data_IF_545902764450
#
_entry.id   IF_545902764450
#
_cell.length_a   1.000
_cell.length_b   1.000
_cell.length_c   1.000
_cell.angle_alpha   90.00
_cell.angle_beta   90.00
_cell.angle_gamma   90.00
#
_symmetry.space_group_name_H-M   'P 1'
#
loop_
_entity.id
_entity.type
_entity.pdbx_description
1 polymer ?
#
# COMPACT_ATOMS: atom_id res chain seq x y z
N UNK A 1 -10.97 26.51 1.06
CA UNK A 1 -9.83 26.02 1.38
C UNK A 1 -9.98 24.54 1.11
N UNK A 2 -9.39 23.84 0.43
CA UNK A 2 -8.94 22.75 -0.22
C UNK A 2 -8.07 22.01 0.71
N UNK A 3 -8.70 20.90 0.98
CA UNK A 3 -8.19 19.74 1.98
C UNK A 3 -6.50 19.45 1.70
N UNK A 4 -5.56 19.77 2.12
CA UNK A 4 -4.33 19.96 1.90
C UNK A 4 -3.65 18.04 1.52
N UNK A 5 -4.44 17.59 2.42
CA UNK A 5 -4.03 16.34 2.86
C UNK A 5 -4.68 15.17 1.54
N UNK A 6 -5.93 16.07 0.43
CA UNK A 6 -6.46 15.22 -0.43
C UNK A 6 -5.60 15.76 -1.94
N UNK A 7 -5.20 16.61 -1.81
CA UNK A 7 -3.85 17.33 -2.40
C UNK A 7 -3.14 16.23 -2.84
N UNK A 8 -2.28 16.55 -1.63
CA UNK A 8 -1.25 15.08 -1.66
C UNK A 8 -1.67 14.02 -1.93
N UNK A 9 -3.21 13.75 -1.38
CA UNK A 9 -2.97 12.15 -1.74
C UNK A 9 -3.12 12.14 -3.87
N UNK A 10 -4.30 13.23 -4.33
CA UNK A 10 -4.01 13.00 -5.63
C UNK A 10 -2.46 13.11 -6.50
N UNK A 11 -1.70 13.93 -5.63
CA UNK A 11 -0.57 14.25 -6.16
C UNK A 11 0.43 12.49 -6.40
N UNK A 12 0.42 12.31 -5.28
CA UNK A 12 0.40 10.41 -5.13
C UNK A 12 0.21 9.68 -6.13
N UNK A 13 -0.96 9.56 -6.10
CA UNK A 13 -1.43 8.84 -7.57
C UNK A 13 -1.54 9.30 -9.00
N UNK A 14 -0.73 10.70 -9.07
CA UNK A 14 -0.19 11.13 -10.53
C UNK A 14 1.28 10.74 -10.56
N UNK A 15 1.73 10.48 -9.27
CA UNK A 15 3.54 10.03 -9.41
C UNK A 15 4.04 11.17 -8.84
N UNK A 16 3.59 12.28 -8.37
CA UNK A 16 4.26 13.69 -7.88
C UNK A 16 5.16 13.75 -6.54
N UNK A 17 5.61 12.34 -6.19
CA UNK A 17 6.08 12.32 -4.79
C UNK A 17 6.84 13.52 -4.28
N UNK A 18 7.74 14.28 -4.90
CA UNK A 18 8.05 14.92 -3.72
C UNK A 18 7.13 16.12 -3.42
N UNK A 19 6.02 16.52 -4.24
CA UNK A 19 4.92 17.23 -4.15
C UNK A 19 3.99 16.88 -2.77
N UNK A 20 3.66 15.89 -3.38
CA UNK A 20 2.87 15.06 -2.54
C UNK A 20 2.85 14.57 -1.14
N UNK A 21 4.25 14.89 -0.36
CA UNK A 21 4.74 14.56 0.80
C UNK A 21 4.99 15.59 1.25
N UNK A 22 5.16 17.32 0.79
CA UNK A 22 5.35 18.22 0.77
C UNK A 22 3.59 18.41 1.76
N UNK A 23 2.76 18.15 0.85
CA UNK A 23 1.34 18.65 0.90
C UNK A 23 0.66 17.75 1.87
N UNK A 24 1.10 16.44 1.98
CA UNK A 24 0.72 15.41 2.83
C UNK A 24 1.06 15.95 4.53
N UNK A 25 2.56 15.95 4.66
CA UNK A 25 2.89 16.86 5.71
C UNK A 25 1.84 18.38 6.49
N UNK A 26 2.15 19.05 5.73
CA UNK A 26 0.96 20.39 6.33
C UNK A 26 -0.43 19.91 5.94
N UNK A 27 -0.87 18.84 5.71
CA UNK A 27 -2.64 18.35 5.73
C UNK A 27 -2.47 17.86 6.98
N UNK A 28 -1.75 16.86 7.27
CA UNK A 28 -0.98 16.02 8.76
C UNK A 28 -1.34 17.29 9.73
N UNK A 29 -0.73 18.05 9.71
CA UNK A 29 -0.63 19.10 10.61
C UNK A 29 -1.91 19.97 11.25
N UNK A 30 -2.84 19.70 10.08
CA UNK A 30 -3.83 20.66 10.34
C UNK A 30 -4.72 20.01 11.41
N UNK A 31 -5.90 21.19 12.01
CA UNK A 31 -6.70 20.29 12.75
C UNK A 31 -7.67 19.42 12.45
N UNK A 32 -8.54 19.22 13.81
CA UNK A 32 -9.93 18.49 13.99
C UNK A 32 -10.65 17.98 12.52
N UNK A 33 -10.18 18.06 11.40
CA UNK A 33 -10.70 17.18 10.16
C UNK A 33 -9.98 16.81 9.82
N UNK A 34 -8.03 16.77 10.10
CA UNK A 34 -7.34 15.89 9.96
C UNK A 34 -7.07 14.63 10.40
N UNK A 35 -7.97 14.80 11.58
CA UNK A 35 -8.12 13.54 12.33
C UNK A 35 -9.12 12.22 11.92
N UNK A 36 -10.10 12.54 11.59
CA UNK A 36 -10.92 11.71 10.95
C UNK A 36 -9.88 11.08 9.43
N UNK A 37 -9.06 11.74 9.00
CA UNK A 37 -8.96 11.46 7.56
C UNK A 37 -7.11 11.16 7.73
N UNK A 38 -6.48 10.57 8.83
CA UNK A 38 -5.46 10.84 9.30
C UNK A 38 -4.95 9.42 9.06
N UNK A 39 -5.65 8.04 9.18
CA UNK A 39 -5.13 7.07 8.45
C UNK A 39 -5.05 7.10 6.82
N UNK A 40 -5.72 7.83 6.56
CA UNK A 40 -6.03 7.97 4.76
C UNK A 40 -4.80 8.55 4.59
N UNK A 41 -4.72 9.99 4.92
CA UNK A 41 -3.35 11.09 4.96
C UNK A 41 -2.44 10.27 5.09
N UNK A 42 -2.19 9.23 6.26
CA UNK A 42 -0.75 8.46 6.41
C UNK A 42 -0.52 7.53 5.68
N UNK A 43 -1.37 6.69 5.41
CA UNK A 43 -1.11 5.65 4.03
C UNK A 43 -0.80 6.52 2.83
N UNK A 44 -1.29 7.55 2.12
CA UNK A 44 -0.73 7.82 1.11
C UNK A 44 0.62 8.39 1.55
N UNK A 45 0.91 9.11 2.17
CA UNK A 45 2.34 9.87 2.88
C UNK A 45 3.17 8.45 2.88
N UNK A 46 2.87 7.20 3.42
CA UNK A 46 3.96 6.02 3.17
C UNK A 46 4.48 5.51 1.94
N UNK A 47 2.92 5.53 0.93
CA UNK A 47 3.11 5.73 -0.17
C UNK A 47 4.30 5.99 -1.10
N UNK A 48 4.04 7.47 -0.85
CA UNK A 48 4.88 8.69 -1.28
C UNK A 48 6.23 8.41 -0.97
N UNK A 49 6.49 8.37 0.42
CA UNK A 49 7.64 7.96 0.96
C UNK A 49 8.80 6.60 0.41
N UNK A 50 8.26 5.73 0.26
CA UNK A 50 8.21 4.65 -0.11
C UNK A 50 8.70 4.33 -1.67
N UNK A 51 8.02 5.43 -2.58
CA UNK A 51 8.70 5.75 -3.86
C UNK A 51 9.62 6.39 -4.00
N UNK A 52 10.09 7.08 -3.29
CA UNK A 52 10.74 7.96 -3.04
C UNK A 52 12.33 7.13 -2.62
N UNK A 53 12.09 5.85 -1.95
CA UNK A 53 13.27 5.23 -1.43
C UNK A 53 13.28 5.49 0.00
N UNK A 54 12.67 6.59 0.58
CA UNK A 54 12.63 6.67 1.82
C UNK A 54 11.63 5.49 2.73
N UNK A 55 12.58 4.43 3.27
CA UNK A 55 11.50 3.58 3.64
C UNK A 55 11.55 3.36 4.85
N UNK A 56 12.41 3.95 5.36
CA UNK A 56 12.62 4.54 6.99
C UNK A 56 11.40 5.23 7.34
N UNK A 57 11.44 6.51 6.62
CA UNK A 57 10.19 7.61 6.67
C UNK A 57 8.62 6.92 6.72
N UNK A 58 8.67 5.53 5.59
CA UNK A 58 7.73 5.11 5.20
C UNK A 58 6.79 4.47 6.33
N UNK A 59 7.95 3.39 7.10
CA UNK A 59 7.57 2.54 7.68
C UNK A 59 6.63 3.18 8.84
N UNK A 60 7.63 4.51 9.23
CA UNK A 60 7.37 5.14 10.36
C UNK A 60 6.00 5.72 10.18
N UNK A 61 5.49 6.26 8.94
CA UNK A 61 4.07 6.94 8.25
C UNK A 61 3.05 5.92 8.37
N UNK A 62 3.44 4.09 7.68
CA UNK A 62 2.64 3.30 7.89
C UNK A 62 1.88 3.01 9.12
N UNK A 63 2.97 2.69 10.57
CA UNK A 63 2.81 2.11 11.95
C UNK A 63 1.83 3.74 12.56
N UNK A 64 2.46 5.33 11.97
CA UNK A 64 1.48 5.93 13.13
C UNK A 64 0.01 5.87 12.17
N UNK A 65 0.12 5.51 10.85
CA UNK A 65 -1.67 4.99 10.27
C UNK A 65 -2.00 3.79 11.16
N UNK A 66 -1.54 2.70 11.11
CA UNK A 66 -2.14 1.69 11.91
C UNK A 66 -2.22 2.26 13.27
N UNK A 67 -1.71 3.16 14.40
CA UNK A 67 -1.55 3.56 15.52
C UNK A 67 -3.30 3.91 15.74
N UNK A 68 -3.63 5.12 14.19
CA UNK A 68 -4.33 6.31 14.43
C UNK A 68 -6.25 4.95 14.15
N UNK A 69 -5.92 3.80 13.20
CA UNK A 69 -6.63 3.08 13.01
C UNK A 69 -7.48 2.29 14.61
N UNK A 70 -5.98 2.16 15.37
CA UNK A 70 -6.21 1.16 16.44
C UNK A 70 -7.31 2.42 17.55
N UNK A 71 -6.75 3.60 17.40
CA UNK A 71 -7.27 4.91 18.33
C UNK A 71 -8.78 4.74 18.11
N UNK A 72 -9.58 5.00 16.76
CA UNK A 72 -10.46 5.62 16.49
C UNK A 72 -11.87 4.02 16.38
N UNK A 73 -10.80 2.52 16.45
CA UNK A 73 -11.59 1.50 15.83
C UNK A 73 -11.89 1.69 14.30
N UNK A 74 -11.54 1.81 13.93
CA UNK A 74 -12.36 2.25 12.07
C UNK A 74 -11.63 0.98 11.40
N UNK A 75 -10.39 0.67 11.08
CA UNK A 75 -9.64 -0.28 10.96
C UNK A 75 -9.86 -0.28 8.75
N UNK A 76 -10.35 1.10 8.50
CA UNK A 76 -10.83 0.52 7.37
C UNK A 76 -9.65 0.37 6.24
N UNK A 77 -8.36 1.44 6.81
CA UNK A 77 -7.11 1.24 6.08
C UNK A 77 -5.82 0.17 6.08
N UNK A 78 -6.89 -0.72 7.16
CA UNK A 78 -5.33 -2.22 8.15
C UNK A 78 -5.15 -2.53 7.28
N UNK A 79 -5.66 -3.14 5.77
CA UNK A 79 -4.87 -3.73 4.62
C UNK A 79 -3.96 -3.11 4.03
N UNK A 80 -4.02 -2.10 3.42
CA UNK A 80 -3.40 -0.67 2.78
C UNK A 80 -2.15 -0.41 3.89
N UNK A 81 -2.80 -0.43 4.95
CA UNK A 81 -1.22 0.56 5.78
C UNK A 81 -0.37 -0.89 6.39
N UNK A 82 -0.37 -1.90 6.25
CA UNK A 82 -0.26 -3.23 6.43
C UNK A 82 0.78 -3.64 5.20
N UNK A 83 0.52 -3.52 4.33
CA UNK A 83 1.07 -3.65 2.84
C UNK A 83 2.10 -2.38 2.69
N UNK A 84 1.88 -1.07 2.96
CA UNK A 84 2.69 -0.40 3.03
C UNK A 84 3.70 -0.58 4.40
N UNK A 85 3.99 -0.68 5.01
CA UNK A 85 4.14 -1.30 6.19
C UNK A 85 5.23 -2.47 5.91
N UNK A 86 4.84 -3.64 5.25
CA UNK A 86 5.45 -4.61 4.63
C UNK A 86 6.75 -4.04 3.45
N UNK A 87 6.30 -3.23 2.19
CA UNK A 87 7.02 -2.35 2.09
C UNK A 87 8.11 -2.18 1.86
N UNK A 88 7.84 -0.58 3.00
CA UNK A 88 9.22 0.16 4.23
C UNK A 88 9.87 -1.30 4.49
N UNK A 89 9.45 -2.44 5.10
CA UNK A 89 10.54 -3.53 5.69
C UNK A 89 11.49 -4.01 4.88
N UNK A 90 10.72 -4.63 3.26
CA UNK A 90 11.49 -4.94 2.46
C UNK A 90 12.53 -4.36 1.75
N UNK A 91 11.94 -2.96 1.82
CA UNK A 91 13.09 -1.89 1.04
C UNK A 91 14.21 -1.51 2.36
N UNK A 92 13.68 -1.70 3.61
CA UNK A 92 14.84 -1.60 4.52
C UNK A 92 16.13 -3.17 4.78
N UNK A 93 15.41 -3.74 3.97
CA UNK A 93 16.57 -5.50 3.96
C UNK A 93 15.67 -5.79 4.93
N UNK A 94 14.83 -5.57 5.98
CA UNK A 94 14.06 -6.72 6.87
C UNK A 94 13.39 -7.17 5.96
N UNK A 95 13.58 -8.46 5.22
CA UNK A 95 12.37 -9.17 4.45
C UNK A 95 11.58 -10.44 5.07
N UNK A 96 11.83 -10.75 6.11
CA UNK A 96 10.98 -11.58 6.72
C UNK A 96 10.13 -10.99 7.58
N UNK A 97 10.10 -9.56 8.31
CA UNK A 97 8.80 -8.96 9.18
C UNK A 97 8.00 -8.13 7.55
N UNK A 98 8.99 -7.84 6.39
CA UNK A 98 8.12 -7.43 5.35
C UNK A 98 7.40 -8.15 5.09
N UNK A 99 7.44 -9.32 4.46
CA UNK A 99 6.77 -10.70 4.32
C UNK A 99 5.23 -10.63 5.08
N UNK A 100 6.03 -10.63 6.39
CA UNK A 100 4.57 -10.79 7.55
C UNK A 100 3.50 -10.00 7.19
N UNK A 101 4.20 -8.91 7.35
CA UNK A 101 3.38 -7.46 7.11
C UNK A 101 2.47 -7.40 5.80
N UNK A 102 3.03 -7.93 4.82
CA UNK A 102 2.25 -7.99 3.69
C UNK A 102 1.55 -9.38 3.84
N UNK A 103 1.35 -10.66 4.10
CA UNK A 103 0.62 -11.46 4.84
C UNK A 103 -0.55 -10.72 5.50
N UNK A 104 -0.04 -9.94 6.79
CA UNK A 104 -1.39 -9.79 7.23
C UNK A 104 -2.28 -8.74 6.47
N UNK A 105 -1.66 -7.92 5.46
CA UNK A 105 -2.31 -7.13 4.37
C UNK A 105 -3.13 -7.71 4.13
N UNK A 106 -2.66 -9.30 3.46
CA UNK A 106 -3.59 -9.83 2.63
C UNK A 106 -4.97 -10.48 3.34
N UNK A 107 -4.42 -10.51 4.60
CA UNK A 107 -5.41 -11.81 5.47
C UNK A 107 -6.51 -10.82 5.61
N UNK A 108 -6.35 -9.76 5.80
CA UNK A 108 -7.20 -8.52 6.40
C UNK A 108 -8.32 -8.06 5.06
N UNK A 109 -7.55 -8.01 4.05
CA UNK A 109 -8.30 -7.26 2.59
C UNK A 109 -9.10 -8.88 2.17
N UNK A 110 -8.60 -10.12 2.33
CA UNK A 110 -9.85 -11.15 2.30
C UNK A 110 -11.07 -11.27 3.27
N UNK A 111 -10.58 -11.20 4.50
CA UNK A 111 -11.42 -10.28 5.33
C UNK A 111 -12.69 -9.71 5.42
N UNK A 112 -11.77 -8.60 5.15
CA UNK A 112 -12.83 -7.42 4.35
C UNK A 112 -13.45 -7.31 2.91
N UNK A 113 -13.60 -8.38 2.29
CA UNK A 113 -13.87 -8.98 0.78
C UNK A 113 -13.07 -7.69 0.06
N UNK A 114 -12.29 -7.17 0.28
CA UNK A 114 -11.80 -5.91 -0.01
C UNK A 114 -10.51 -6.42 -1.69
N UNK A 115 -11.08 -6.36 -2.80
CA UNK A 115 -10.38 -7.03 -4.00
C UNK A 115 -8.95 -6.28 -4.38
N UNK A 116 -9.62 -5.21 -4.32
CA UNK A 116 -8.09 -4.29 -4.68
C UNK A 116 -7.43 -3.97 -3.88
N UNK A 117 -7.99 -4.05 -2.54
CA UNK A 117 -6.27 -4.53 -1.26
C UNK A 117 -5.83 -5.86 -1.62
N UNK A 118 -6.76 -7.08 -1.74
CA UNK A 118 -6.42 -8.33 -2.13
C UNK A 118 -5.25 -8.47 -3.11
N UNK A 119 -5.47 -7.46 -4.24
CA UNK A 119 -4.54 -8.02 -5.66
C UNK A 119 -3.22 -6.70 -4.95
N UNK A 120 -3.41 -5.77 -4.04
CA UNK A 120 -2.11 -5.06 -4.42
C UNK A 120 -1.02 -5.84 -3.51
N UNK A 121 -1.90 -6.80 -2.11
CA UNK A 121 -1.09 -7.45 -1.03
C UNK A 121 -0.31 -8.32 -1.98
N UNK A 122 -1.32 -9.46 -3.18
CA UNK A 122 -0.31 -10.30 -3.49
C UNK A 122 0.16 -10.32 -4.60
N UNK A 123 0.34 -9.10 -5.43
CA UNK A 123 1.03 -8.64 -6.32
C UNK A 123 2.36 -8.07 -5.81
N UNK A 124 2.62 -7.96 -4.44
CA UNK A 124 3.38 -7.43 -3.42
C UNK A 124 4.12 -8.58 -3.29
N UNK A 125 3.60 -9.73 -2.29
CA UNK A 125 4.16 -10.84 -1.72
C UNK A 125 4.43 -11.32 -3.37
N UNK A 126 3.58 -11.97 -4.31
CA UNK A 126 4.36 -12.40 -5.32
C UNK A 126 5.67 -12.14 -6.13
N UNK A 127 5.89 -10.58 -6.02
CA UNK A 127 7.42 -10.07 -6.65
C UNK A 127 8.10 -10.42 -5.71
N UNK A 128 8.01 -10.28 -4.18
CA UNK A 128 9.05 -10.68 -3.40
C UNK A 128 9.35 -12.31 -3.47
N UNK A 129 8.54 -12.90 -3.30
CA UNK A 129 8.70 -14.41 -3.49
C UNK A 129 9.40 -14.91 -5.28
N UNK A 130 8.97 -14.09 -5.95
CA UNK A 130 9.98 -13.96 -7.27
C UNK A 130 11.25 -13.99 -6.99
N UNK A 131 11.74 -12.83 -6.46
CA UNK A 131 13.30 -11.70 -6.11
C UNK A 131 13.76 -13.15 -5.58
N UNK A 132 13.07 -14.24 -4.69
CA UNK A 132 13.44 -15.03 -3.92
C UNK A 132 13.60 -16.66 -4.99
N UNK A 133 13.56 -16.61 -6.09
CA UNK A 133 13.75 -17.57 -6.80
C UNK A 133 12.08 -18.27 -6.86
N UNK A 134 11.29 -18.06 -5.97
CA UNK A 134 10.03 -19.03 -6.59
C UNK A 134 8.63 -18.54 -7.22
N UNK A 135 9.10 -18.29 -8.45
CA UNK A 135 8.40 -17.98 -8.96
C UNK A 135 6.80 -18.79 -9.76
N UNK A 136 6.82 -20.04 -9.14
CA UNK A 136 5.99 -21.02 -9.26
C UNK A 136 4.54 -20.64 -8.63
N UNK A 137 5.26 -20.49 -7.18
CA UNK A 137 4.64 -19.83 -5.86
C UNK A 137 3.59 -18.53 -6.28
N UNK A 138 4.59 -17.96 -6.74
CA UNK A 138 4.15 -16.50 -6.55
C UNK A 138 3.10 -16.27 -7.80
N UNK A 139 3.27 -17.32 -8.84
CA UNK A 139 2.65 -17.17 -10.34
C UNK A 139 1.20 -18.05 -9.55
N UNK A 140 0.99 -18.92 -8.92
CA UNK A 140 -0.40 -19.89 -8.04
C UNK A 140 -0.62 -18.70 -7.14
N UNK A 141 -0.22 -17.85 -6.20
CA UNK A 141 -0.79 -16.95 -5.58
C UNK A 141 -1.31 -15.67 -6.64
N UNK A 142 -0.89 -15.37 -7.30
CA UNK A 142 -1.15 -13.87 -8.06
C UNK A 142 -2.30 -14.07 -9.09
N UNK A 143 -2.03 -15.68 -9.96
CA UNK A 143 -3.30 -15.14 -11.45
C UNK A 143 -4.57 -15.83 -10.62
N UNK A 144 -4.92 -16.32 -9.85
CA UNK A 144 -6.49 -16.43 -9.00
C UNK A 144 -7.36 -14.99 -8.65
N UNK A 145 -6.54 -14.25 -8.12
CA UNK A 145 -6.50 -12.91 -7.42
C UNK A 145 -7.18 -11.79 -8.90
N UNK A 146 -5.94 -11.47 -9.65
CA UNK A 146 -6.14 -11.11 -11.33
C UNK A 146 -7.32 -11.69 -11.93
N UNK A 147 -7.33 -12.64 -11.82
CA UNK A 147 -8.47 -13.74 -12.81
C UNK A 147 -10.00 -13.64 -12.33
N UNK A 148 -9.78 -12.84 -11.39
CA UNK A 148 -11.16 -12.40 -10.09
C UNK A 148 -12.07 -10.97 -11.23
N UNK A 149 -11.03 -10.25 -11.72
CA UNK A 149 -11.55 -8.89 -12.24
C UNK A 149 -11.86 -9.16 -13.63
N UNK A 150 -13.02 -8.57 -13.68
CA UNK A 150 -13.86 -8.89 -14.93
C UNK A 150 -13.68 -7.02 -15.94
N UNK A 151 -13.07 -6.00 -15.13
CA UNK A 151 -12.99 -4.65 -15.75
C UNK A 151 -11.93 -4.05 -15.12
N UNK A 152 -11.69 -2.69 -16.00
CA UNK A 152 -10.55 -2.02 -14.65
C UNK A 152 -9.48 -2.25 -15.17
N UNK A 153 -8.89 -2.95 -16.54
CA UNK A 153 -7.93 -3.48 -16.88
C UNK A 153 -6.99 -2.49 -17.06
N UNK A 154 -7.45 -1.06 -17.44
CA UNK A 154 -6.56 0.48 -17.73
C UNK A 154 -6.21 0.52 -16.03
N UNK A 155 -6.58 0.12 -14.73
CA UNK A 155 -5.91 0.72 -13.36
C UNK A 155 -4.57 0.42 -13.44
N UNK A 156 -3.43 0.85 -12.50
CA UNK A 156 -2.33 0.51 -12.79
C UNK A 156 -2.10 -0.30 -11.88
N UNK A 157 -3.06 -0.80 -11.04
CA UNK A 157 -3.09 -2.07 -10.35
C UNK A 157 -2.85 -3.54 -11.40
N UNK A 158 -4.07 -3.52 -11.59
CA UNK A 158 -4.52 -4.40 -12.57
C UNK A 158 -3.03 -4.81 -13.65
N UNK A 159 -2.94 -3.43 -14.34
CA UNK A 159 -1.21 -3.22 -15.79
C UNK A 159 -0.40 -3.76 -14.43
N UNK A 160 -0.15 -3.17 -13.18
CA UNK A 160 1.46 -3.91 -12.75
C UNK A 160 1.14 -5.24 -12.48
N UNK A 161 -0.16 -5.64 -11.88
CA UNK A 161 0.02 -7.08 -11.94
C UNK A 161 -0.38 -7.96 -12.88
N UNK A 162 -0.36 -7.62 -14.47
CA UNK A 162 -0.60 -8.47 -15.57
C UNK A 162 1.02 -8.36 -15.99
N UNK A 163 1.59 -7.38 -16.11
CA UNK A 163 3.33 -7.24 -16.22
C UNK A 163 3.74 -8.23 -15.18
N UNK A 164 3.12 -8.27 -13.89
CA UNK A 164 4.47 -9.14 -13.25
C UNK A 164 3.80 -10.54 -13.75
N UNK A 165 2.63 -10.94 -13.58
CA UNK A 165 2.49 -12.46 -14.24
C UNK A 165 3.04 -12.72 -15.56
N UNK A 166 3.51 -11.77 -16.60
CA UNK A 166 3.74 -12.01 -17.68
C UNK A 166 5.27 -12.64 -17.71
N UNK A 167 5.89 -12.09 -16.60
CA UNK A 167 7.38 -11.98 -15.87
C UNK A 167 7.45 -13.31 -15.25
N UNK A 168 6.26 -13.87 -14.81
CA UNK A 168 6.13 -15.29 -13.89
C UNK A 168 5.99 -16.44 -15.06
N UNK A 169 5.45 -16.35 -16.18
CA UNK A 169 5.28 -16.76 -16.97
C UNK A 169 6.79 -18.13 -17.45
#
# INVERSE_FOLDING_TARGET
MEPRFLRGAALTMQGAFDEAVACLHEGLAGGVGAMLFRPYGLARLAEALARLGQHGAALVAAREGLQAQRETGQGWWDAELHRLEGLALVGLNRIEEGQSALNEALHIARRQQAKSYELRAVTNLARLWSEQGRRPEARELLAPVYGWFTEGFNTADLKDAAKLLSELA
#
